data_IF_673578978871
#
_entry.id   IF_673578978871
#
_cell.length_a   1.000
_cell.length_b   1.000
_cell.length_c   1.000
_cell.angle_alpha   90.00
_cell.angle_beta   90.00
_cell.angle_gamma   90.00
#
_symmetry.space_group_name_H-M   'P 1'
#
loop_
_entity.id
_entity.type
_entity.pdbx_description
1 polymer ?
#
# COMPACT_ATOMS: atom_id res chain seq x y z
N UNK A 1 8.92 27.92 -9.21
CA UNK A 1 7.97 27.15 -9.85
C UNK A 1 6.67 26.99 -9.12
N UNK A 2 5.23 27.19 -9.05
CA UNK A 2 4.50 26.52 -7.81
C UNK A 2 3.71 24.97 -7.97
N UNK A 3 4.32 24.82 -9.14
CA UNK A 3 4.24 23.27 -9.59
C UNK A 3 4.86 22.14 -8.74
N UNK A 4 6.34 22.52 -7.94
CA UNK A 4 7.35 21.00 -7.83
C UNK A 4 7.47 21.70 -5.65
N UNK A 5 6.30 21.61 -4.96
CA UNK A 5 6.52 22.21 -3.90
C UNK A 5 6.99 21.07 -2.88
N UNK A 6 7.72 20.07 -3.53
CA UNK A 6 8.91 18.89 -2.69
C UNK A 6 9.87 19.47 -3.16
N UNK A 7 10.40 20.05 -4.17
CA UNK A 7 11.63 20.53 -4.23
C UNK A 7 11.08 21.90 -5.43
N UNK A 8 11.33 23.15 -4.95
CA UNK A 8 10.66 23.83 -5.33
C UNK A 8 11.77 24.76 -6.09
N UNK A 9 11.85 24.74 -7.40
CA UNK A 9 12.80 25.10 -8.21
C UNK A 9 12.55 26.81 -8.54
N UNK A 10 13.64 27.57 -8.75
CA UNK A 10 13.74 28.99 -9.03
C UNK A 10 14.04 28.80 -10.27
N UNK A 11 13.42 30.03 -11.49
CA UNK A 11 13.74 29.80 -12.58
C UNK A 11 13.80 31.45 -12.94
N UNK A 12 15.23 31.30 -13.77
CA UNK A 12 15.62 33.54 -14.11
C UNK A 12 14.68 34.00 -15.12
N UNK A 13 14.19 33.17 -16.15
CA UNK A 13 13.35 33.62 -16.95
C UNK A 13 11.63 32.88 -16.91
N UNK A 14 10.99 33.55 -17.39
CA UNK A 14 9.82 33.04 -17.62
C UNK A 14 9.41 31.92 -18.61
N UNK A 15 10.31 31.82 -20.03
CA UNK A 15 10.44 30.78 -20.92
C UNK A 15 11.25 29.55 -20.53
N UNK A 16 12.55 29.08 -19.12
CA UNK A 16 12.56 28.33 -18.70
C UNK A 16 11.41 27.95 -17.87
N UNK A 17 10.64 28.43 -17.07
CA UNK A 17 9.65 28.31 -16.48
C UNK A 17 8.40 27.45 -17.33
N UNK A 18 8.19 27.86 -18.01
CA UNK A 18 7.36 27.53 -19.55
C UNK A 18 7.46 26.11 -19.65
N UNK A 19 8.58 26.22 -20.12
CA UNK A 19 9.61 24.89 -20.48
C UNK A 19 9.37 23.51 -19.63
N UNK A 20 10.33 24.22 -18.08
CA UNK A 20 9.56 23.06 -16.82
C UNK A 20 7.97 22.73 -17.03
N UNK A 21 7.75 23.32 -17.17
CA UNK A 21 5.89 23.27 -16.96
C UNK A 21 5.43 21.83 -18.11
N UNK A 22 6.04 22.90 -19.41
CA UNK A 22 5.80 21.86 -20.09
C UNK A 22 6.40 20.23 -20.26
N UNK A 23 7.42 20.36 -19.60
CA UNK A 23 7.89 18.46 -19.18
C UNK A 23 7.19 17.91 -18.44
N UNK A 24 5.91 18.66 -17.90
CA UNK A 24 4.91 18.06 -16.72
C UNK A 24 3.71 18.49 -17.34
N UNK A 25 3.19 18.33 -18.42
CA UNK A 25 2.08 18.61 -19.29
C UNK A 25 0.84 18.02 -18.23
N UNK A 26 0.51 17.13 -17.15
CA UNK A 26 -0.44 16.96 -16.57
C UNK A 26 -0.36 17.38 -15.49
N UNK A 27 -1.28 18.05 -14.91
CA UNK A 27 -1.41 18.95 -13.89
C UNK A 27 -2.72 18.52 -13.18
N UNK A 28 -2.40 18.58 -11.66
CA UNK A 28 -3.74 18.16 -10.57
C UNK A 28 -4.97 18.98 -10.40
N UNK A 29 -6.09 18.15 -10.69
CA UNK A 29 -7.16 19.24 -11.02
C UNK A 29 -7.53 19.97 -9.78
N UNK A 30 -6.91 19.33 -8.21
CA UNK A 30 -7.13 20.32 -7.12
C UNK A 30 -6.08 21.01 -6.72
N UNK A 31 -5.23 20.96 -6.97
CA UNK A 31 -3.79 21.91 -7.20
C UNK A 31 -3.22 22.09 -7.54
N UNK A 32 -1.98 23.09 -7.45
CA UNK A 32 -1.30 23.35 -8.90
C UNK A 32 0.14 22.69 -8.93
N UNK A 33 0.02 21.22 -8.48
CA UNK A 33 0.99 20.71 -8.57
C UNK A 33 1.04 19.81 -9.91
N UNK A 34 2.19 19.49 -10.93
CA UNK A 34 2.27 19.07 -12.39
C UNK A 34 3.05 18.24 -12.00
N UNK A 35 2.67 17.00 -13.32
CA UNK A 35 3.07 15.86 -13.00
C UNK A 35 3.50 15.36 -14.98
N UNK A 36 5.05 14.41 -14.73
CA UNK A 36 5.50 13.74 -16.21
C UNK A 36 4.65 12.72 -16.37
N UNK A 37 3.46 12.24 -16.16
CA UNK A 37 2.68 11.41 -16.64
C UNK A 37 1.20 11.60 -16.14
N UNK A 38 0.06 11.05 -16.30
CA UNK A 38 -1.33 10.82 -16.04
C UNK A 38 -1.47 10.03 -14.75
N UNK A 39 -0.76 8.98 -14.72
CA UNK A 39 -0.75 7.94 -13.29
C UNK A 39 -0.24 8.21 -12.39
N UNK A 40 0.98 9.20 -12.53
CA UNK A 40 1.73 10.06 -11.62
C UNK A 40 0.66 11.03 -10.66
N UNK A 41 -0.10 11.58 -11.43
CA UNK A 41 -1.21 12.62 -11.35
C UNK A 41 -2.21 11.91 -10.50
N UNK A 42 -2.36 10.96 -11.05
CA UNK A 42 -4.01 9.98 -10.83
C UNK A 42 -3.25 9.35 -9.23
N UNK A 43 -2.71 8.94 -8.93
CA UNK A 43 -2.03 8.80 -7.70
C UNK A 43 -1.77 9.42 -6.96
N UNK A 44 -1.23 10.93 -7.37
CA UNK A 44 -1.21 11.75 -6.29
C UNK A 44 -3.08 12.50 -5.69
N UNK A 45 -3.89 12.23 -6.69
CA UNK A 45 -5.15 12.78 -6.79
C UNK A 45 -6.12 12.08 -5.85
N UNK A 46 -5.91 10.50 -5.94
CA UNK A 46 -6.29 9.50 -5.48
C UNK A 46 -5.81 9.13 -3.57
N UNK A 47 -4.55 9.74 -3.65
CA UNK A 47 -3.89 9.37 -2.44
C UNK A 47 -4.08 10.64 -1.51
N UNK A 48 -3.95 12.45 -1.91
CA UNK A 48 -4.15 13.41 -1.19
C UNK A 48 -5.72 13.97 -1.32
N UNK A 49 -6.48 13.89 -1.97
CA UNK A 49 -7.64 14.00 -2.16
C UNK A 49 -8.53 13.98 -2.48
N UNK A 50 -8.44 12.72 -2.90
CA UNK A 50 -9.80 11.97 -2.63
C UNK A 50 -10.38 11.13 -1.96
N UNK A 51 -8.80 10.13 -1.81
CA UNK A 51 -8.63 8.95 -0.60
C UNK A 51 -9.67 8.21 -0.31
N UNK A 52 -10.28 7.67 -1.79
CA UNK A 52 -11.33 6.61 -2.08
C UNK A 52 -11.22 5.43 -1.71
N UNK A 53 -9.98 4.79 -1.46
CA UNK A 53 -9.09 4.22 -0.74
C UNK A 53 -8.41 4.04 0.49
N UNK A 54 -8.45 3.38 1.49
CA UNK A 54 -7.53 3.59 2.37
C UNK A 54 -6.92 1.64 2.97
N UNK A 55 -5.63 1.74 3.07
CA UNK A 55 -5.38 0.52 3.63
C UNK A 55 -5.01 0.64 5.47
N UNK A 56 -4.94 -0.35 5.90
CA UNK A 56 -5.14 -1.09 7.48
C UNK A 56 -4.98 -2.20 7.81
N UNK A 57 -4.47 -1.96 9.02
CA UNK A 57 -4.56 -3.78 9.79
C UNK A 57 -5.54 -4.06 10.17
N UNK A 58 -6.67 -2.61 11.02
CA UNK A 58 -7.74 -2.57 11.31
C UNK A 58 -8.83 -3.80 10.18
N UNK A 59 -8.14 -3.75 9.00
CA UNK A 59 -9.05 -4.31 8.22
C UNK A 59 -9.42 -5.27 8.04
N UNK A 60 -8.06 -6.44 8.83
CA UNK A 60 -8.85 -7.70 9.32
C UNK A 60 -9.15 -7.73 10.49
N UNK A 61 -10.00 -8.98 10.30
CA UNK A 61 -11.54 -9.07 11.53
C UNK A 61 -10.59 -10.07 12.42
N UNK A 62 -9.66 -11.49 11.67
CA UNK A 62 -9.20 -12.28 12.50
C UNK A 62 -7.94 -12.73 12.13
N UNK A 63 -7.05 -13.94 12.31
CA UNK A 63 -6.20 -14.52 11.67
C UNK A 63 -6.42 -15.26 10.53
N UNK A 64 -7.84 -15.61 10.78
CA UNK A 64 -8.53 -16.15 9.11
C UNK A 64 -8.17 -15.27 7.27
N UNK A 65 -8.43 -13.74 7.97
CA UNK A 65 -8.68 -13.00 6.69
C UNK A 65 -6.52 -12.99 6.51
N UNK A 66 -5.89 -13.37 7.26
CA UNK A 66 -4.19 -13.26 6.58
C UNK A 66 -3.73 -14.86 6.18
N UNK A 67 -4.58 -15.77 5.37
CA UNK A 67 -4.30 -16.64 5.16
C UNK A 67 -5.10 -17.26 3.62
N UNK A 68 -4.69 -17.58 2.74
CA UNK A 68 -5.32 -18.20 1.57
C UNK A 68 -4.99 -19.30 0.90
N UNK A 69 -5.71 -19.52 -0.03
CA UNK A 69 -5.07 -20.88 -0.56
C UNK A 69 -4.05 -20.78 -1.33
N UNK A 70 -3.06 -22.12 -1.49
CA UNK A 70 -1.67 -21.73 -2.05
C UNK A 70 -2.31 -22.24 -3.42
N UNK A 71 -1.84 -21.47 -4.40
CA UNK A 71 -1.74 -21.87 -6.12
C UNK A 71 -1.42 -22.74 -6.33
N UNK A 72 0.20 -23.33 -5.51
CA UNK A 72 0.82 -24.47 -6.17
C UNK A 72 0.20 -25.81 -5.18
N UNK A 73 -0.63 -25.95 -4.31
CA UNK A 73 -0.77 -26.71 -3.15
C UNK A 73 -1.75 -26.86 -2.46
N UNK A 74 -2.80 -27.96 -3.74
CA UNK A 74 -4.51 -27.90 -3.24
C UNK A 74 -4.29 -28.19 -1.37
N UNK A 75 -4.13 -28.38 -1.20
CA UNK A 75 -3.84 -29.01 0.42
C UNK A 75 -3.64 -27.95 1.67
N UNK A 76 -2.87 -26.79 1.03
CA UNK A 76 -2.27 -25.93 1.79
C UNK A 76 -2.62 -24.29 1.87
N UNK A 77 -2.56 -23.54 2.64
CA UNK A 77 -2.60 -22.68 2.69
C UNK A 77 -1.72 -21.53 3.12
N UNK A 78 -1.19 -20.46 2.71
CA UNK A 78 -0.28 -19.81 2.62
C UNK A 78 -0.41 -18.31 3.23
N UNK A 79 0.44 -18.29 4.12
CA UNK A 79 -0.06 -16.74 5.27
C UNK A 79 0.43 -15.48 4.17
N UNK A 80 -0.11 -14.81 4.61
CA UNK A 80 0.06 -13.64 3.71
C UNK A 80 1.08 -12.57 3.98
N UNK A 81 1.34 -12.57 5.02
CA UNK A 81 2.63 -12.21 5.12
C UNK A 81 3.88 -12.39 4.89
N UNK A 82 4.34 -13.44 5.11
CA UNK A 82 5.25 -14.51 4.55
C UNK A 82 5.54 -15.31 3.47
N UNK A 83 4.18 -15.40 3.11
CA UNK A 83 4.19 -16.65 1.84
C UNK A 83 4.72 -18.06 3.04
N UNK A 84 4.25 -18.62 3.70
CA UNK A 84 4.85 -19.48 4.27
C UNK A 84 3.71 -20.20 4.49
N UNK A 85 3.79 -21.68 3.89
CA UNK A 85 2.61 -22.75 4.03
C UNK A 85 1.99 -23.74 4.73
N UNK A 86 0.57 -23.71 5.03
CA UNK A 86 -0.07 -24.52 6.67
C UNK A 86 -0.86 -25.13 5.51
N UNK A 87 -0.98 -26.34 6.47
CA UNK A 87 -1.39 -27.51 5.70
C UNK A 87 -3.14 -27.15 6.20
N UNK A 88 -3.81 -28.07 5.18
CA UNK A 88 -5.39 -28.50 5.89
C UNK A 88 -5.52 -29.57 6.24
N UNK A 89 -6.62 -29.34 7.32
CA UNK A 89 -7.12 -28.39 7.86
C UNK A 89 -6.64 -27.79 8.51
N UNK A 90 -7.36 -26.37 8.54
CA UNK A 90 -6.54 -25.13 9.26
C UNK A 90 -5.99 -25.59 10.67
N UNK A 91 -5.23 -25.82 11.63
CA UNK A 91 -4.74 -25.74 12.70
C UNK A 91 -4.68 -24.38 13.28
N UNK A 92 -5.65 -23.56 13.69
CA UNK A 92 -5.88 -22.01 14.08
C UNK A 92 -4.70 -21.61 14.80
N UNK A 93 -4.66 -22.66 16.12
CA UNK A 93 -3.82 -22.35 17.15
C UNK A 93 -2.18 -22.01 17.03
N UNK A 94 -2.10 -23.01 15.44
CA UNK A 94 -0.47 -22.79 15.26
C UNK A 94 -0.66 -21.62 14.01
N UNK A 95 -1.24 -21.24 13.38
CA UNK A 95 -1.60 -20.36 12.51
C UNK A 95 -1.73 -18.99 13.67
N UNK A 96 -2.90 -18.81 14.74
CA UNK A 96 -2.04 -17.53 15.30
C UNK A 96 -1.01 -17.51 16.41
N UNK A 97 -0.38 -18.31 16.36
CA UNK A 97 0.75 -18.64 17.18
C UNK A 97 2.41 -17.80 16.32
N UNK A 98 1.90 -18.34 14.92
CA UNK A 98 2.54 -18.18 13.86
C UNK A 98 2.53 -16.06 13.40
N UNK A 99 1.40 -15.80 13.49
CA UNK A 99 1.12 -14.36 12.75
C UNK A 99 1.72 -13.64 14.49
N UNK A 100 1.31 -13.69 15.91
CA UNK A 100 1.89 -12.97 16.60
C UNK A 100 2.87 -13.54 16.89
N UNK A 101 4.15 -14.05 16.61
CA UNK A 101 5.21 -14.39 17.09
C UNK A 101 6.14 -14.03 15.72
N UNK A 102 5.44 -13.80 14.38
CA UNK A 102 6.24 -13.52 13.36
C UNK A 102 5.94 -12.37 13.03
N UNK A 103 4.38 -12.08 13.19
CA UNK A 103 4.27 -10.77 12.15
C UNK A 103 3.31 -9.73 13.64
N UNK A 104 3.48 -10.20 14.27
CA UNK A 104 3.27 -9.09 15.84
C UNK A 104 1.94 -8.83 15.41
N UNK A 105 0.80 -9.69 15.13
CA UNK A 105 -0.96 -9.22 14.37
C UNK A 105 -1.36 -8.71 15.70
N UNK A 106 -1.71 -7.57 15.03
CA UNK A 106 -2.73 -6.72 15.60
C UNK A 106 -1.76 -5.93 16.71
N UNK A 107 -0.88 -6.21 16.94
CA UNK A 107 -0.11 -5.50 17.88
C UNK A 107 0.82 -3.55 16.95
N UNK A 108 0.41 -3.39 15.76
CA UNK A 108 0.46 -2.20 15.30
C UNK A 108 -0.22 -1.33 15.58
N UNK A 109 -0.18 -0.23 14.99
CA UNK A 109 -1.40 1.20 15.55
C UNK A 109 -2.84 1.02 14.32
N UNK A 110 -3.77 -0.30 14.80
CA UNK A 110 -4.73 -0.11 14.00
C UNK A 110 -5.54 0.77 13.28
N UNK A 111 -5.19 2.00 14.30
CA UNK A 111 -5.60 3.21 13.91
C UNK A 111 -5.14 3.80 12.69
N UNK A 112 -4.25 3.39 11.96
CA UNK A 112 -3.03 4.03 11.11
C UNK A 112 -3.67 3.65 9.97
N UNK A 113 -4.39 4.61 8.86
CA UNK A 113 -4.43 4.40 7.48
C UNK A 113 -3.68 4.88 6.70
N UNK A 114 -3.38 3.95 5.83
CA UNK A 114 -2.23 4.74 4.40
C UNK A 114 -3.28 5.03 3.11
N UNK A 115 -3.22 5.63 2.45
CA UNK A 115 -3.95 6.25 1.54
C UNK A 115 -2.60 5.80 0.03
N UNK A 116 -2.07 4.96 0.02
CA UNK A 116 -1.20 4.48 -1.16
C UNK A 116 -0.76 3.35 -0.51
N UNK A 117 -1.03 1.88 -1.43
CA UNK A 117 -0.54 0.75 -1.35
C UNK A 117 1.31 0.25 -0.62
N UNK A 118 1.91 1.24 -1.81
CA UNK A 118 3.25 0.85 -1.54
C UNK A 118 3.91 1.67 0.07
N UNK A 119 2.98 2.45 0.54
CA UNK A 119 3.34 3.02 2.16
C UNK A 119 2.50 1.92 3.22
N UNK A 120 1.60 1.24 2.90
CA UNK A 120 1.32 0.04 3.29
C UNK A 120 1.66 -1.28 3.30
N UNK A 121 2.51 -1.28 2.64
CA UNK A 121 3.58 -2.94 2.07
C UNK A 121 5.03 -2.30 2.89
N UNK A 122 5.41 -0.83 2.80
CA UNK A 122 6.46 -0.45 3.18
C UNK A 122 6.37 -1.06 5.08
N UNK A 123 4.99 -0.77 5.74
CA UNK A 123 4.73 -1.13 6.82
C UNK A 123 4.35 -2.41 7.30
N UNK A 124 3.77 -3.35 6.40
CA UNK A 124 4.26 -4.62 6.75
C UNK A 124 5.28 -5.14 6.88
N UNK A 125 5.99 -4.82 5.75
CA UNK A 125 7.37 -5.20 5.86
C UNK A 125 8.21 -5.07 7.05
N UNK A 126 8.23 -3.20 7.55
CA UNK A 126 8.86 -2.78 8.99
C UNK A 126 8.23 -3.52 10.07
N UNK A 127 6.76 -3.44 10.39
CA UNK A 127 5.94 -3.53 11.32
C UNK A 127 5.70 -5.20 11.40
N UNK A 128 5.41 -5.62 10.65
CA UNK A 128 5.17 -7.38 10.94
C UNK A 128 6.02 -8.06 9.68
N UNK A 129 7.38 -8.11 9.70
CA UNK A 129 8.31 -8.67 9.18
C UNK A 129 7.76 -9.31 7.92
N UNK A 130 6.98 -8.43 7.14
CA UNK A 130 6.19 -8.96 5.17
C UNK A 130 7.25 -8.95 4.66
N UNK A 131 7.32 -9.98 3.70
CA UNK A 131 7.86 -10.45 2.75
C UNK A 131 7.13 -10.08 1.40
N UNK A 132 7.47 -9.20 -0.06
CA UNK A 132 6.68 -9.24 -0.89
C UNK A 132 6.75 -10.55 -1.78
N UNK A 133 6.19 -11.33 -2.06
CA UNK A 133 6.01 -12.34 -3.25
C UNK A 133 4.89 -12.03 -4.27
N UNK A 134 4.25 -13.11 -4.94
CA UNK A 134 2.80 -13.21 -5.80
C UNK A 134 1.80 -13.18 -4.80
N UNK A 135 1.84 -13.10 -3.50
CA UNK A 135 0.48 -13.64 -2.82
C UNK A 135 0.45 -12.56 -2.35
N UNK A 136 1.43 -11.52 -2.17
CA UNK A 136 1.14 -9.89 -1.38
C UNK A 136 0.08 -9.22 -2.20
N UNK A 137 -0.43 -9.29 -2.85
CA UNK A 137 -1.93 -8.08 -3.40
C UNK A 137 -2.89 -8.61 -2.83
N UNK A 138 -2.86 -9.74 -2.31
CA UNK A 138 -3.98 -10.77 -1.58
C UNK A 138 -4.27 -10.14 -0.33
N UNK A 139 -2.83 -10.04 0.60
CA UNK A 139 -3.14 -9.36 1.95
C UNK A 139 -3.11 -7.57 1.51
N UNK A 140 -3.51 -7.20 0.91
CA UNK A 140 -3.36 -5.44 0.67
C UNK A 140 -5.05 -5.50 0.11
N UNK A 141 -5.48 -6.33 -0.26
CA UNK A 141 -6.79 -6.55 -1.01
C UNK A 141 -8.00 -6.75 0.19
N UNK A 142 -7.23 -7.73 1.39
CA UNK A 142 -8.02 -8.25 2.63
C UNK A 142 -7.51 -6.89 3.69
N UNK A 143 -6.79 -6.05 3.29
CA UNK A 143 -6.74 -4.49 4.10
C UNK A 143 -7.14 -3.63 3.79
N UNK A 144 -7.82 -3.40 2.61
CA UNK A 144 -8.32 -2.34 1.45
C UNK A 144 -9.87 -2.15 2.16
N UNK A 145 -10.27 -0.69 2.57
CA UNK A 145 -11.26 -0.17 2.84
C UNK A 145 -11.80 1.12 1.81
N UNK A 146 -13.15 0.71 1.59
CA UNK A 146 -13.77 2.03 0.90
C UNK A 146 -13.88 3.24 1.61
N UNK A 147 -13.63 4.38 1.01
CA UNK A 147 -13.60 5.48 2.33
C UNK A 147 -14.73 6.70 1.82
#
# INVERSE_FOLDING_TARGET
CKCCPKKPQRFLTADELRAHEAQKPFACGFCSHRFKNRNEAERHQNSLHLRKHSWSCEAMAGPESAFWPSPAAAHNDLCGFCGKEFPLPPQWDVRTEHLNRKHKFKECNLGKKFFRADHFRQHLKHSHAGVNGKWTSVLENACVREE
#
